data_IF_086535340639
#
_entry.id   IF_086535340639
#
_cell.length_a   1.000
_cell.length_b   1.000
_cell.length_c   1.000
_cell.angle_alpha   90.00
_cell.angle_beta   90.00
_cell.angle_gamma   90.00
#
_symmetry.space_group_name_H-M   'P 1'
#
loop_
_entity.id
_entity.type
_entity.pdbx_description
1 polymer ?
#
# COMPACT_ATOMS: atom_id res chain seq x y z
N UNK A 1 -0.58 -4.68 -13.33
CA UNK A 1 -0.54 -3.91 -12.44
C UNK A 1 -1.05 -2.25 -12.79
N UNK A 2 -1.90 -1.92 -12.10
CA UNK A 2 -2.65 -0.77 -13.17
C UNK A 2 -2.23 0.35 -12.13
N UNK A 3 -2.55 1.86 -12.86
CA UNK A 3 -1.59 3.44 -12.63
C UNK A 3 -1.73 3.41 -11.18
N UNK A 4 -3.24 3.62 -10.97
CA UNK A 4 -3.44 3.24 -9.07
C UNK A 4 -3.24 2.38 -8.36
N UNK A 5 -2.36 1.12 -8.55
CA UNK A 5 -1.65 0.10 -8.02
C UNK A 5 -0.30 0.70 -7.52
N UNK A 6 0.63 1.21 -8.60
CA UNK A 6 1.53 1.78 -9.00
C UNK A 6 1.55 3.02 -7.78
N UNK A 7 0.73 4.29 -8.11
CA UNK A 7 0.94 5.15 -7.35
C UNK A 7 0.87 4.65 -6.12
N UNK A 8 -0.25 3.39 -5.67
CA UNK A 8 0.16 3.23 -4.11
C UNK A 8 1.34 2.83 -3.60
N UNK A 9 2.01 1.83 -4.31
CA UNK A 9 3.13 1.31 -4.78
C UNK A 9 3.92 2.47 -3.90
N UNK A 10 4.06 3.53 -5.16
CA UNK A 10 5.00 4.53 -4.88
C UNK A 10 5.11 5.05 -3.31
N UNK A 11 3.64 5.54 -3.10
CA UNK A 11 3.63 6.12 -1.78
C UNK A 11 3.98 5.37 -0.57
N UNK A 12 4.45 3.90 -0.34
CA UNK A 12 4.57 3.21 0.77
C UNK A 12 6.27 2.64 0.11
N UNK A 13 6.37 2.99 -0.53
CA UNK A 13 8.25 3.12 -1.34
C UNK A 13 9.37 3.85 -0.61
N UNK A 14 8.98 4.62 0.51
CA UNK A 14 9.72 5.30 1.30
C UNK A 14 9.98 4.95 2.25
N UNK A 15 8.88 3.24 2.82
CA UNK A 15 9.26 2.33 3.79
C UNK A 15 8.86 2.81 5.15
N UNK A 16 8.25 4.15 5.01
CA UNK A 16 7.30 4.80 5.83
C UNK A 16 5.93 4.18 6.60
N UNK A 17 5.14 3.83 7.42
CA UNK A 17 4.01 3.59 7.93
C UNK A 17 3.08 4.65 7.22
N UNK A 18 1.89 4.12 6.72
CA UNK A 18 0.80 4.85 5.96
C UNK A 18 -0.33 4.20 6.56
N UNK A 19 -1.17 5.11 7.12
CA UNK A 19 -2.29 4.38 7.67
C UNK A 19 -3.55 4.27 6.34
N UNK A 20 -4.29 3.18 6.64
CA UNK A 20 -4.93 2.75 5.98
C UNK A 20 -5.93 3.95 5.34
N UNK A 21 -6.24 4.70 6.64
CA UNK A 21 -7.45 6.19 6.20
C UNK A 21 -6.75 7.61 5.10
N UNK A 22 -5.35 7.99 5.38
CA UNK A 22 -4.41 8.39 4.78
C UNK A 22 -4.38 8.34 3.48
N UNK A 23 -4.21 6.73 3.25
CA UNK A 23 -4.13 6.18 1.77
C UNK A 23 -5.22 6.61 1.07
N UNK A 24 -6.81 5.99 2.08
CA UNK A 24 -8.20 6.32 1.48
C UNK A 24 -8.29 7.57 1.17
N UNK A 25 -8.04 8.75 1.70
CA UNK A 25 -8.45 9.69 1.73
C UNK A 25 -7.81 10.80 0.26
N UNK A 26 -6.19 10.10 0.26
CA UNK A 26 -5.28 11.01 -0.96
C UNK A 26 -5.74 9.85 -2.25
N UNK A 27 -6.09 8.65 -2.13
CA UNK A 27 -6.74 8.27 -3.42
C UNK A 27 -8.02 8.63 -3.84
N UNK A 28 -8.63 9.02 -3.28
CA UNK A 28 -10.12 8.92 -2.97
C UNK A 28 -10.76 8.42 -3.08
N UNK A 29 -10.73 7.03 -2.24
CA UNK A 29 -11.18 5.94 -2.36
C UNK A 29 -11.21 5.07 -0.77
N UNK A 30 -12.72 4.19 -0.68
CA UNK A 30 -12.53 4.04 0.66
C UNK A 30 -11.44 2.58 0.82
N UNK A 31 -11.57 2.93 2.32
CA UNK A 31 -10.54 2.28 3.54
C UNK A 31 -10.42 0.37 3.07
N UNK A 32 -11.19 0.04 2.46
CA UNK A 32 -11.69 -1.46 2.11
C UNK A 32 -10.74 -1.67 0.74
N UNK A 33 -10.61 -0.50 -0.19
CA UNK A 33 -10.55 -0.97 -1.24
C UNK A 33 -9.16 -0.24 -1.30
N UNK A 34 -8.20 0.51 -0.52
CA UNK A 34 -6.79 0.04 0.26
C UNK A 34 -6.47 -0.74 -0.16
N UNK A 35 -7.08 -1.84 0.89
CA UNK A 35 -7.04 -3.05 1.60
C UNK A 35 -6.93 -4.15 0.53
N UNK A 36 -8.37 -4.11 -0.65
CA UNK A 36 -7.98 -4.66 -1.61
C UNK A 36 -6.53 -4.43 -2.55
N UNK A 37 -6.35 -3.19 -2.50
CA UNK A 37 -5.40 -2.99 -3.75
C UNK A 37 -3.40 -3.44 -3.12
N UNK A 38 -3.57 -3.59 -1.43
CA UNK A 38 -2.57 -3.92 -0.65
C UNK A 38 -2.24 -5.09 -0.90
N UNK A 39 -3.47 -5.85 -0.95
CA UNK A 39 -3.81 -7.23 -1.18
C UNK A 39 -3.37 -8.38 -2.15
N UNK A 40 -3.67 -7.46 -3.02
CA UNK A 40 -3.18 -7.68 -4.83
C UNK A 40 -1.86 -7.37 -5.24
N UNK A 41 -1.10 -6.34 -4.48
CA UNK A 41 0.29 -5.59 -4.38
C UNK A 41 1.03 -7.03 -3.62
N UNK A 42 0.67 -7.45 -2.76
CA UNK A 42 1.43 -8.42 -1.81
C UNK A 42 0.85 -9.43 -2.54
N UNK A 43 0.61 -9.89 -3.67
CA UNK A 43 0.68 -11.41 -4.49
C UNK A 43 1.29 -10.95 -5.57
N UNK A 44 2.19 -9.94 -6.18
CA UNK A 44 3.14 -9.63 -7.06
C UNK A 44 4.15 -10.12 -6.46
N UNK A 45 5.43 -10.73 -7.10
CA UNK A 45 6.65 -11.13 -6.84
C UNK A 45 7.09 -10.43 -6.62
N UNK A 46 8.45 -9.90 -5.55
CA UNK A 46 9.20 -9.03 -5.24
C UNK A 46 8.97 -7.97 -4.24
N UNK A 47 7.07 -7.87 -4.02
CA UNK A 47 6.36 -6.94 -3.04
C UNK A 47 5.62 -7.58 -2.24
N UNK A 48 6.68 -7.05 -0.79
CA UNK A 48 6.18 -7.36 0.17
C UNK A 48 5.67 -6.34 1.14
N UNK A 49 4.25 -6.24 1.51
CA UNK A 49 3.66 -4.99 2.27
C UNK A 49 3.55 -5.26 3.47
N UNK A 50 3.77 -4.98 4.80
CA UNK A 50 3.55 -5.37 5.85
C UNK A 50 2.40 -4.42 6.70
N UNK A 51 1.59 -4.91 7.36
CA UNK A 51 0.05 -4.17 7.80
C UNK A 51 0.63 -4.56 9.04
N UNK A 52 0.30 -3.07 10.37
CA UNK A 52 0.56 -3.27 11.33
C UNK A 52 -1.16 -2.77 11.96
N UNK A 53 -1.58 -3.37 12.82
CA UNK A 53 -3.07 -2.89 13.25
C UNK A 53 -2.30 -1.74 14.30
N UNK A 54 -2.67 -0.43 14.14
CA UNK A 54 -2.85 0.63 14.51
C UNK A 54 -1.26 1.74 14.20
N UNK A 55 -0.86 1.19 13.00
CA UNK A 55 0.46 2.20 12.52
C UNK A 55 -0.23 2.13 11.12
N UNK A 56 -0.76 1.16 10.20
CA UNK A 56 -1.10 0.87 8.93
C UNK A 56 -0.12 0.41 8.10
N UNK A 57 -0.16 0.47 7.05
CA UNK A 57 0.83 -0.32 5.87
C UNK A 57 1.98 0.51 5.47
N UNK A 58 3.25 -0.80 5.03
CA UNK A 58 4.17 -0.26 4.66
C UNK A 58 5.34 -1.12 2.68
N UNK A 59 5.68 -0.61 2.51
CA UNK A 59 6.89 -1.69 1.84
C UNK A 59 8.03 -2.13 2.50
N UNK A 60 8.09 -3.39 2.81
CA UNK A 60 9.15 -4.27 3.81
C UNK A 60 10.29 -4.33 3.17
N UNK A 61 10.21 -4.73 1.89
CA UNK A 61 11.52 -4.82 0.97
C UNK A 61 11.64 -3.68 -0.15
N UNK A 62 12.57 -2.87 -0.13
CA UNK A 62 12.76 -1.81 -1.36
C UNK A 62 12.65 -2.25 -3.03
N UNK A 63 11.60 -1.56 -3.49
CA UNK A 63 11.67 -2.05 -4.98
C UNK A 63 13.09 -2.47 -5.23
N UNK A 64 14.16 -3.22 -5.73
CA UNK A 64 15.50 -3.37 -6.06
C UNK A 64 15.13 -3.44 -7.99
#
# INVERSE_FOLDING_TARGET
MNDAEYALLQSLADGSFHSGEALAERFAVTRAAIWKRIQRLNAFPGIEIASVRGKGHRLKAPLE
#
